data_IF_100553091156
#
_entry.id   IF_100553091156
#
_cell.length_a   1.000
_cell.length_b   1.000
_cell.length_c   1.000
_cell.angle_alpha   90.00
_cell.angle_beta   90.00
_cell.angle_gamma   90.00
#
_symmetry.space_group_name_H-M   'P 1'
#
loop_
_entity.id
_entity.type
_entity.pdbx_description
1 polymer ?
#
# COMPACT_ATOMS: atom_id res chain seq x y z
N UNK A 1 -25.60 14.95 3.12
CA UNK A 1 -25.04 13.76 3.62
C UNK A 1 -26.17 12.57 3.78
N UNK A 2 -27.21 13.14 4.53
CA UNK A 2 -28.20 12.08 4.39
C UNK A 2 -28.48 11.62 2.98
N UNK A 3 -28.33 12.10 2.13
CA UNK A 3 -28.19 11.70 0.53
C UNK A 3 -27.16 10.49 0.33
N UNK A 4 -25.88 10.74 0.75
CA UNK A 4 -25.08 10.16 0.53
C UNK A 4 -25.27 8.35 0.98
N UNK A 5 -25.44 8.86 2.35
CA UNK A 5 -25.80 7.67 2.97
C UNK A 5 -26.53 6.90 2.91
N UNK A 6 -27.90 7.30 1.98
CA UNK A 6 -28.78 6.76 1.59
C UNK A 6 -28.20 6.16 0.33
N UNK A 7 -27.51 6.62 -0.40
CA UNK A 7 -27.14 5.98 -1.64
C UNK A 7 -26.00 4.56 -1.02
N UNK A 8 -25.64 4.72 -0.34
CA UNK A 8 -24.22 3.93 -0.09
C UNK A 8 -25.25 2.62 0.96
N UNK A 9 -26.29 2.96 1.51
CA UNK A 9 -26.84 1.73 2.33
C UNK A 9 -26.01 2.58 3.79
N UNK A 10 -25.44 3.85 4.25
CA UNK A 10 -24.53 3.76 5.67
C UNK A 10 -25.47 4.95 5.85
N UNK A 11 -25.28 4.40 7.04
CA UNK A 11 -25.53 5.27 8.68
C UNK A 11 -24.58 6.87 8.41
N UNK A 12 -25.42 7.68 9.19
CA UNK A 12 -25.22 8.90 9.10
C UNK A 12 -23.63 8.80 9.87
N UNK A 13 -23.41 8.01 10.72
CA UNK A 13 -21.76 8.33 11.53
C UNK A 13 -20.57 7.77 10.43
N UNK A 14 -21.04 7.09 9.68
CA UNK A 14 -20.17 5.62 8.64
C UNK A 14 -20.32 6.98 7.49
N UNK A 15 -21.06 7.71 7.20
CA UNK A 15 -20.84 8.39 6.29
C UNK A 15 -19.92 8.93 6.63
N UNK A 16 -19.71 10.17 7.65
CA UNK A 16 -19.13 11.59 8.08
C UNK A 16 -17.75 10.88 8.00
N UNK A 17 -17.38 9.55 8.46
CA UNK A 17 -16.51 9.32 8.51
C UNK A 17 -15.70 8.75 7.69
N UNK A 18 -16.75 8.24 6.49
CA UNK A 18 -15.94 8.05 5.30
C UNK A 18 -15.27 9.25 4.82
N UNK A 19 -16.08 9.95 4.45
CA UNK A 19 -16.30 11.62 3.51
C UNK A 19 -14.84 12.61 4.65
N UNK A 20 -14.83 12.38 5.71
CA UNK A 20 -13.64 12.91 6.34
C UNK A 20 -11.97 12.14 6.13
N UNK A 21 -11.95 11.25 5.22
CA UNK A 21 -10.87 10.44 4.87
C UNK A 21 -10.01 11.08 4.00
N UNK A 22 -8.94 11.46 4.52
CA UNK A 22 -8.09 11.68 3.14
C UNK A 22 -7.71 11.13 2.15
N UNK A 23 -8.26 9.89 2.46
CA UNK A 23 -7.08 8.89 1.35
C UNK A 23 -9.05 8.60 0.40
N UNK A 24 -8.74 8.65 -1.01
CA UNK A 24 -9.80 8.30 -1.76
C UNK A 24 -10.55 6.98 -1.62
N UNK A 25 -11.84 6.72 -1.43
CA UNK A 25 -12.14 5.84 -1.24
C UNK A 25 -12.97 4.67 -2.36
N UNK A 26 -12.76 3.22 -2.18
CA UNK A 26 -13.47 2.31 -2.91
C UNK A 26 -14.79 2.39 -2.56
N UNK A 27 -15.63 2.66 -3.03
CA UNK A 27 -16.66 2.83 -2.65
C UNK A 27 -18.03 1.01 -3.56
N UNK A 28 -17.80 0.75 -4.24
CA UNK A 28 -18.43 -0.27 -4.51
C UNK A 28 -17.23 -1.55 -5.82
N UNK A 29 -17.75 -2.58 -6.17
CA UNK A 29 -17.28 -3.09 -7.00
C UNK A 29 -18.65 -3.40 -7.86
N UNK A 30 -18.72 -3.30 -9.31
CA UNK A 30 -19.88 -4.02 -9.95
C UNK A 30 -19.36 -4.75 -11.03
N UNK A 31 -19.91 -5.86 -11.51
CA UNK A 31 -19.93 -6.75 -12.71
C UNK A 31 -20.12 -5.55 -13.75
N UNK A 32 -21.16 -5.11 -14.11
CA UNK A 32 -21.77 -4.04 -15.09
C UNK A 32 -21.39 -3.09 -14.95
N UNK A 33 -20.65 -2.25 -15.94
CA UNK A 33 -19.88 -0.71 -15.75
C UNK A 33 -21.21 0.12 -15.63
N UNK A 34 -22.73 -0.17 -16.38
CA UNK A 34 -23.77 0.66 -16.23
C UNK A 34 -24.02 1.08 -14.72
N UNK A 35 -24.10 0.15 -13.93
CA UNK A 35 -24.95 0.25 -12.56
C UNK A 35 -23.59 1.60 -12.30
N UNK A 36 -22.51 0.85 -12.28
CA UNK A 36 -20.64 1.47 -11.77
C UNK A 36 -21.45 3.19 -12.31
N UNK A 37 -21.51 3.38 -13.35
CA UNK A 37 -21.62 4.90 -14.15
C UNK A 37 -22.85 5.87 -13.43
N UNK A 38 -24.28 5.00 -13.18
CA UNK A 38 -24.78 5.40 -12.51
C UNK A 38 -25.16 5.94 -11.83
N UNK A 39 -24.25 5.04 -10.02
CA UNK A 39 -23.80 5.87 -8.80
C UNK A 39 -22.85 6.73 -9.13
N UNK A 40 -21.87 6.71 -9.84
CA UNK A 40 -20.72 7.81 -10.12
C UNK A 40 -21.71 9.25 -10.75
N UNK A 41 -22.52 9.03 -11.49
CA UNK A 41 -23.66 10.50 -11.58
C UNK A 41 -24.09 10.94 -10.87
N UNK A 42 -24.63 9.55 -9.69
CA UNK A 42 -25.13 10.43 -8.39
C UNK A 42 -24.30 11.09 -7.73
N UNK A 43 -23.43 10.31 -7.36
CA UNK A 43 -22.36 10.68 -5.93
C UNK A 43 -21.56 12.51 -6.90
N UNK A 44 -21.69 12.76 -7.94
CA UNK A 44 -21.52 13.67 -9.01
C UNK A 44 -22.19 14.99 -8.88
N UNK A 45 -23.29 14.68 -8.56
CA UNK A 45 -24.55 15.37 -8.69
C UNK A 45 -24.76 16.07 -6.85
N UNK A 46 -24.31 15.55 -6.23
CA UNK A 46 -23.30 14.98 -4.28
C UNK A 46 -22.40 16.38 -4.52
N UNK A 47 -22.09 16.55 -5.56
CA UNK A 47 -20.53 17.54 -5.48
C UNK A 47 -19.17 16.53 -5.23
N UNK A 48 -19.30 14.83 -4.92
CA UNK A 48 -18.42 13.99 -4.96
C UNK A 48 -17.42 14.00 -6.27
N UNK A 49 -16.42 14.28 -5.85
CA UNK A 49 -15.29 13.34 -7.13
C UNK A 49 -15.27 12.13 -6.95
N UNK A 50 -16.00 11.51 -7.67
CA UNK A 50 -16.04 9.68 -8.24
C UNK A 50 -16.10 9.74 -9.63
N UNK A 51 -15.69 8.07 -9.44
CA UNK A 51 -15.23 7.96 -10.62
C UNK A 51 -14.90 6.25 -10.92
N UNK A 52 -14.97 5.52 -12.27
CA UNK A 52 -15.58 3.77 -12.18
C UNK A 52 -13.76 3.46 -12.64
N UNK A 53 -13.20 2.61 -12.31
CA UNK A 53 -11.81 1.93 -12.49
C UNK A 53 -11.48 0.88 -12.70
N UNK A 54 -11.68 -0.12 -13.75
CA UNK A 54 -11.59 -1.11 -14.07
C UNK A 54 -10.76 -1.94 -12.98
N UNK A 55 -10.83 -2.95 -12.36
CA UNK A 55 -10.45 -3.67 -11.55
C UNK A 55 -8.91 -4.55 -11.96
N UNK A 56 -8.45 -4.37 -13.14
CA UNK A 56 -7.62 -4.78 -14.15
C UNK A 56 -6.45 -3.44 -13.99
N UNK A 57 -6.83 -2.56 -14.11
CA UNK A 57 -6.35 -1.08 -13.83
C UNK A 57 -5.46 -0.88 -12.03
N UNK A 58 -6.67 -1.16 -11.26
CA UNK A 58 -6.34 -1.36 -9.55
C UNK A 58 -5.31 -2.12 -9.69
N UNK A 59 -5.06 -3.31 -9.72
CA UNK A 59 -4.03 -4.88 -10.00
C UNK A 59 -2.75 -4.13 -10.67
N UNK A 60 -2.93 -3.22 -11.53
CA UNK A 60 -1.66 -3.07 -11.87
C UNK A 60 -0.74 -1.90 -10.73
N UNK A 61 -1.75 -1.09 -10.15
CA UNK A 61 -1.13 -0.36 -9.31
C UNK A 61 -0.83 -1.02 -7.82
N UNK A 62 -1.07 -2.32 -7.78
CA UNK A 62 -0.54 -2.99 -6.69
C UNK A 62 0.31 -3.52 -6.59
N UNK A 63 1.09 -3.40 -7.78
CA UNK A 63 2.36 -4.01 -8.19
C UNK A 63 3.70 -3.02 -8.09
N UNK A 64 4.67 -3.28 -7.69
CA UNK A 64 5.70 -2.45 -7.37
C UNK A 64 7.19 -2.86 -7.66
N UNK A 65 7.82 -2.27 -8.16
CA UNK A 65 9.12 -2.63 -8.42
C UNK A 65 9.84 -2.53 -6.41
N UNK A 66 10.23 -3.20 -6.09
CA UNK A 66 11.08 -3.57 -4.91
C UNK A 66 12.47 -2.71 -5.24
N UNK A 67 13.26 -1.64 -4.94
CA UNK A 67 14.15 -1.19 -5.00
C UNK A 67 15.34 -1.88 -3.70
N UNK A 68 16.63 -2.19 -3.80
CA UNK A 68 17.24 -2.98 -3.34
C UNK A 68 18.68 -1.37 -3.06
N UNK A 69 18.70 -1.18 -3.60
CA UNK A 69 19.46 -0.03 -3.95
C UNK A 69 19.47 0.73 -5.20
N UNK A 70 20.41 2.28 -5.14
CA UNK A 70 20.08 3.00 -5.96
C UNK A 70 21.38 3.55 -6.12
N UNK A 71 21.92 4.59 -7.65
CA UNK A 71 22.82 5.30 -7.72
C UNK A 71 22.37 6.68 -8.52
N UNK A 72 23.02 7.85 -7.85
CA UNK A 72 22.52 9.23 -8.69
C UNK A 72 22.97 9.52 -9.68
N UNK A 73 23.09 10.30 -10.53
CA UNK A 73 23.47 11.08 -11.40
C UNK A 73 22.90 13.02 -11.55
N UNK A 74 23.34 13.66 -12.22
CA UNK A 74 22.72 15.03 -12.47
C UNK A 74 21.25 15.07 -13.46
N UNK A 75 21.25 13.65 -13.86
CA UNK A 75 20.63 13.43 -14.74
C UNK A 75 18.91 13.22 -13.99
N UNK A 76 18.94 12.31 -13.42
CA UNK A 76 18.26 11.27 -12.83
C UNK A 76 18.62 10.31 -11.54
N UNK A 77 18.33 9.49 -11.15
CA UNK A 77 18.22 8.07 -10.33
C UNK A 77 18.06 6.54 -10.87
N UNK A 78 18.73 5.50 -10.80
CA UNK A 78 19.57 4.49 -11.08
C UNK A 78 18.80 3.96 -10.21
N UNK A 79 17.58 2.89 -9.80
CA UNK A 79 17.42 1.74 -9.06
C UNK A 79 17.45 0.66 -9.51
N UNK A 80 18.37 -0.12 -8.47
CA UNK A 80 18.29 -2.08 -8.91
C UNK A 80 17.13 -2.20 -7.85
N UNK A 81 17.06 -3.32 -8.70
CA UNK A 81 15.65 -4.05 -8.21
C UNK A 81 16.20 -5.22 -7.41
N UNK A 82 15.03 -6.03 -6.50
CA UNK A 82 15.55 -7.39 -6.23
C UNK A 82 15.48 -8.54 -6.81
N UNK A 83 14.65 -8.02 -8.31
CA UNK A 83 14.68 -9.16 -9.36
C UNK A 83 16.04 -8.81 -9.85
N UNK A 84 16.93 -8.03 -9.84
CA UNK A 84 17.96 -8.02 -10.56
C UNK A 84 18.16 -6.53 -11.44
N UNK A 85 16.83 -6.61 -11.88
CA UNK A 85 16.93 -5.22 -12.72
C UNK A 85 16.70 -3.91 -12.16
N UNK A 86 17.08 -3.11 -13.50
CA UNK A 86 17.45 -1.57 -13.47
C UNK A 86 16.34 -0.84 -14.07
N UNK A 87 15.96 -0.21 -13.07
CA UNK A 87 14.60 1.45 -13.33
C UNK A 87 15.30 2.16 -13.33
N UNK A 88 15.75 2.93 -14.50
CA UNK A 88 16.30 4.64 -14.55
C UNK A 88 15.41 5.35 -14.42
N UNK A 89 15.22 6.46 -13.31
CA UNK A 89 13.98 7.55 -13.73
C UNK A 89 14.52 8.61 -13.55
N UNK A 90 14.75 9.61 -14.77
CA UNK A 90 14.75 11.22 -14.53
C UNK A 90 14.24 12.16 -13.60
N UNK A 91 14.77 13.16 -13.49
CA UNK A 91 14.16 13.71 -12.21
C UNK A 91 12.61 14.68 -12.65
N UNK A 92 13.07 14.88 -14.33
CA UNK A 92 11.93 15.47 -14.91
C UNK A 92 10.85 15.11 -15.18
N UNK A 93 10.85 13.28 -14.74
CA UNK A 93 9.75 12.33 -15.06
C UNK A 93 8.98 11.78 -13.67
N UNK A 94 9.83 12.92 -12.51
CA UNK A 94 9.12 11.46 -11.26
C UNK A 94 7.79 12.69 -10.80
N UNK A 95 6.93 12.08 -10.63
CA UNK A 95 5.41 12.73 -10.56
C UNK A 95 4.92 12.73 -9.25
N UNK A 96 5.35 11.63 -8.23
CA UNK A 96 4.50 11.73 -6.50
C UNK A 96 5.45 10.41 -5.92
N UNK A 97 5.30 11.38 -5.04
CA UNK A 97 6.58 10.43 -3.85
C UNK A 97 5.26 10.10 -2.41
N UNK A 98 4.85 9.17 -2.71
CA UNK A 98 3.72 8.44 -1.43
C UNK A 98 4.78 8.29 -0.19
N UNK A 99 4.75 8.59 0.79
CA UNK A 99 5.40 8.56 2.46
C UNK A 99 4.49 7.23 3.13
N UNK A 100 4.94 6.32 3.94
CA UNK A 100 4.04 5.86 5.13
C UNK A 100 5.07 5.27 5.99
N UNK A 101 4.50 5.36 6.90
CA UNK A 101 5.30 4.19 8.35
C UNK A 101 4.67 2.94 8.70
N UNK A 102 5.23 1.94 8.03
CA UNK A 102 4.35 0.85 8.55
C UNK A 102 4.92 -0.23 9.49
N UNK A 103 3.78 -1.27 10.46
CA UNK A 103 4.46 -1.91 11.09
C UNK A 103 4.46 -3.43 10.65
N UNK A 104 5.73 -3.70 10.78
CA UNK A 104 6.52 -4.77 9.95
C UNK A 104 5.59 -6.19 10.49
N UNK A 105 4.73 -5.81 11.93
CA UNK A 105 4.39 -7.27 12.46
C UNK A 105 3.02 -7.70 12.03
N UNK A 106 2.36 -6.78 11.04
CA UNK A 106 0.82 -6.92 10.56
C UNK A 106 1.02 -7.78 9.27
N UNK A 107 2.28 -7.36 8.15
CA UNK A 107 1.93 -7.92 7.21
C UNK A 107 2.76 -9.58 6.58
N UNK A 108 3.68 -9.54 7.87
CA UNK A 108 4.14 -11.19 8.03
C UNK A 108 3.01 -11.95 8.54
N UNK A 109 2.16 -11.61 9.73
CA UNK A 109 0.93 -12.52 9.67
C UNK A 109 0.06 -12.48 9.00
N UNK A 110 -0.40 -11.57 8.09
CA UNK A 110 -1.18 -11.73 6.89
C UNK A 110 -0.59 -12.35 5.76
N UNK A 111 1.23 -12.78 5.60
CA UNK A 111 1.64 -13.75 4.77
C UNK A 111 1.81 -15.10 5.16
N UNK A 112 1.63 -14.87 7.07
CA UNK A 112 1.47 -16.49 6.87
C UNK A 112 0.27 -16.80 7.13
N UNK A 113 -0.70 -16.09 7.47
CA UNK A 113 -2.48 -16.60 7.86
C UNK A 113 -2.83 -16.39 6.79
N UNK A 114 -2.48 -16.04 5.58
CA UNK A 114 -2.85 -16.75 3.88
C UNK A 114 -2.42 -17.97 3.34
N UNK A 115 -0.89 -18.19 3.58
CA UNK A 115 -0.51 -19.61 3.06
C UNK A 115 -1.25 -21.05 3.96
N UNK A 116 -2.39 -20.25 4.71
CA UNK A 116 -3.64 -21.33 5.02
C UNK A 116 -4.69 -21.23 4.32
N UNK A 117 -4.27 -21.72 2.69
CA UNK A 117 -5.65 -22.55 2.09
C UNK A 117 -5.36 -22.89 0.99
N UNK A 118 -4.34 -22.88 0.42
CA UNK A 118 -3.84 -23.61 -0.83
C UNK A 118 -2.32 -24.76 -0.72
N UNK A 119 -2.28 -25.51 -0.22
CA UNK A 119 -1.77 -27.22 -0.30
C UNK A 119 -2.11 -28.03 0.71
N UNK A 120 -3.15 -28.55 0.21
CA UNK A 120 -3.11 -29.64 1.01
C UNK A 120 -2.25 -30.54 0.28
N UNK A 121 -1.44 -31.50 0.85
CA UNK A 121 -0.49 -32.58 1.30
C UNK A 121 0.93 -32.12 0.47
N UNK A 122 1.18 -31.71 1.29
CA UNK A 122 2.90 -31.49 1.14
C UNK A 122 3.23 -31.94 2.62
N UNK A 123 3.82 -33.52 2.84
CA UNK A 123 4.60 -33.72 4.34
C UNK A 123 4.66 -32.91 5.69
N UNK A 124 4.00 -33.18 6.40
CA UNK A 124 3.38 -32.63 7.62
C UNK A 124 4.69 -33.18 8.37
N UNK A 125 5.43 -33.62 8.22
CA UNK A 125 7.07 -33.93 8.82
C UNK A 125 8.07 -32.60 8.27
N UNK A 126 8.00 -32.15 6.82
CA UNK A 126 8.86 -30.91 6.79
C UNK A 126 8.36 -29.88 7.02
N UNK A 127 6.86 -29.48 7.13
CA UNK A 127 6.77 -28.39 8.12
C UNK A 127 7.08 -28.24 9.04
N UNK A 128 6.95 -29.34 9.95
CA UNK A 128 7.65 -29.31 11.60
C UNK A 128 9.03 -29.34 11.19
N UNK A 129 9.20 -29.64 10.91
CA UNK A 129 10.98 -29.73 10.34
C UNK A 129 11.81 -28.41 10.08
N UNK A 130 10.85 -27.70 9.25
CA UNK A 130 11.14 -25.91 8.84
C UNK A 130 10.63 -25.44 10.23
N UNK A 131 9.45 -25.48 10.73
CA UNK A 131 9.09 -25.04 12.30
C UNK A 131 10.28 -25.13 13.37
N UNK A 132 10.98 -26.25 13.41
CA UNK A 132 11.79 -26.57 14.64
C UNK A 132 13.45 -26.06 13.57
N UNK A 133 13.75 -25.79 12.70
CA UNK A 133 14.64 -25.62 12.16
C UNK A 133 14.87 -23.55 12.43
N UNK A 134 13.32 -22.79 12.16
CA UNK A 134 13.54 -21.47 12.73
C UNK A 134 13.67 -21.32 13.84
N UNK A 135 13.23 -22.59 15.22
CA UNK A 135 13.32 -22.26 16.39
C UNK A 135 14.90 -22.52 16.75
N UNK A 136 15.96 -23.56 15.82
CA UNK A 136 16.74 -23.81 16.19
C UNK A 136 17.82 -22.45 15.42
N UNK A 137 17.74 -21.88 14.22
CA UNK A 137 18.31 -20.77 14.05
C UNK A 137 18.05 -19.78 15.28
N UNK A 138 16.82 -19.69 15.46
CA UNK A 138 16.61 -18.32 16.31
C UNK A 138 17.48 -18.42 18.04
N UNK A 139 17.19 -19.48 18.01
CA UNK A 139 18.17 -20.48 19.36
C UNK A 139 20.20 -19.48 18.79
N UNK A 140 20.26 -19.81 17.64
CA UNK A 140 21.68 -20.18 17.28
C UNK A 140 21.60 -18.30 17.36
N UNK A 141 21.09 -17.93 16.81
CA UNK A 141 21.28 -16.18 16.20
C UNK A 141 21.12 -15.48 18.11
N UNK A 142 20.20 -16.44 18.87
CA UNK A 142 20.07 -15.75 20.37
C UNK A 142 21.21 -16.02 21.07
N UNK A 143 22.37 -16.93 20.98
CA UNK A 143 23.51 -17.34 21.36
C UNK A 143 24.73 -16.65 20.53
N UNK A 144 24.61 -16.24 19.59
CA UNK A 144 25.12 -15.23 18.48
C UNK A 144 25.81 -13.83 19.21
N UNK A 145 24.43 -13.57 19.37
CA UNK A 145 24.68 -12.04 19.31
C UNK A 145 23.75 -11.45 21.17
N UNK A 146 24.40 -12.24 22.02
CA UNK A 146 24.39 -12.26 23.40
C UNK A 146 23.51 -10.74 24.03
N UNK A 147 22.38 -11.07 24.37
CA UNK A 147 21.27 -9.50 25.21
C UNK A 147 20.46 -9.35 24.08
N UNK A 148 19.28 -9.23 24.01
CA UNK A 148 17.95 -9.46 24.60
C UNK A 148 17.52 -8.10 24.38
N UNK A 149 16.52 -7.76 23.81
CA UNK A 149 14.60 -8.76 24.95
C UNK A 149 13.53 -8.63 24.17
N UNK A 150 13.03 -9.62 24.22
CA UNK A 150 11.36 -10.10 24.01
C UNK A 150 10.55 -9.21 24.62
N UNK A 151 9.44 -8.67 23.46
CA UNK A 151 8.39 -8.39 23.52
C UNK A 151 7.89 -7.85 21.76
N UNK A 152 6.69 -7.89 22.32
CA UNK A 152 5.93 -7.51 20.49
C UNK A 152 5.98 -5.89 19.87
N UNK A 153 7.11 -5.24 20.32
CA UNK A 153 7.27 -4.03 19.94
C UNK A 153 7.29 -4.13 17.79
N UNK A 154 6.12 -3.68 17.30
CA UNK A 154 6.07 -2.98 16.02
C UNK A 154 7.15 -2.28 15.68
N UNK A 155 8.24 -3.09 14.56
CA UNK A 155 9.50 -2.28 14.54
C UNK A 155 8.55 -1.55 12.82
N UNK A 156 8.11 -0.23 13.39
CA UNK A 156 7.95 1.05 12.63
C UNK A 156 8.58 1.26 11.47
N UNK A 157 8.61 0.89 10.13
CA UNK A 157 9.28 1.26 9.29
C UNK A 157 8.97 1.83 8.00
N UNK A 158 9.92 2.47 7.83
CA UNK A 158 9.55 3.99 6.64
C UNK A 158 9.55 3.61 5.15
N UNK A 159 8.47 3.71 4.41
CA UNK A 159 8.51 3.35 3.19
C UNK A 159 8.09 4.25 2.48
N UNK A 160 8.24 4.03 1.22
CA UNK A 160 7.76 5.43 0.04
C UNK A 160 7.50 4.93 -1.54
N UNK A 161 6.54 5.02 -1.92
CA UNK A 161 6.42 4.43 -3.24
C UNK A 161 6.63 5.72 -4.51
N UNK A 162 7.79 5.59 -5.40
CA UNK A 162 7.55 7.01 -6.55
C UNK A 162 7.08 6.65 -7.56
N UNK A 163 6.21 7.26 -8.41
CA UNK A 163 5.77 7.15 -9.23
C UNK A 163 6.20 8.33 -10.19
N UNK A 164 6.49 7.21 -11.61
CA UNK A 164 6.80 8.46 -12.81
C UNK A 164 5.49 9.16 -13.10
N UNK A 165 5.43 10.14 -14.27
CA UNK A 165 3.98 10.58 -14.98
C UNK A 165 3.97 9.32 -15.90
N UNK A 166 4.80 8.75 -16.60
CA UNK A 166 4.52 8.16 -17.98
C UNK A 166 4.21 6.45 -17.33
N UNK A 167 4.59 5.63 -16.21
CA UNK A 167 4.51 4.52 -15.98
C UNK A 167 3.32 4.46 -14.59
N UNK A 168 2.42 3.74 -14.30
CA UNK A 168 1.77 3.22 -13.21
C UNK A 168 2.38 2.74 -12.16
N UNK A 169 3.94 1.37 -12.70
CA UNK A 169 4.28 0.70 -11.89
C UNK A 169 5.73 1.83 -10.95
N UNK A 170 5.20 1.98 -9.93
CA UNK A 170 6.39 2.72 -8.43
C UNK A 170 7.07 2.06 -8.36
N UNK A 171 8.08 2.94 -8.33
CA UNK A 171 9.15 2.22 -7.48
C UNK A 171 9.40 2.17 -5.96
N UNK A 172 9.19 1.37 -4.86
CA UNK A 172 8.76 0.94 -3.93
C UNK A 172 10.65 0.73 -2.99
N UNK A 173 10.77 1.78 -2.21
CA UNK A 173 11.80 1.72 -1.17
C UNK A 173 10.99 1.25 -0.03
N UNK A 174 12.08 0.61 1.05
CA UNK A 174 11.47 0.03 2.15
C UNK A 174 13.05 0.30 3.05
N UNK A 175 12.98 1.45 4.08
CA UNK A 175 14.13 1.20 4.93
C UNK A 175 15.08 0.97 5.53
N UNK A 176 14.56 -0.49 5.91
CA UNK A 176 15.10 -1.70 6.73
C UNK A 176 15.83 -2.31 5.61
N UNK A 177 15.50 -2.41 4.26
CA UNK A 177 15.59 -3.05 3.09
C UNK A 177 16.74 -2.78 2.18
N UNK A 178 16.81 -1.25 1.98
CA UNK A 178 17.61 -0.31 1.06
C UNK A 178 18.43 -0.29 1.93
N UNK A 179 19.57 -0.89 0.24
CA UNK A 179 21.50 -0.33 0.79
C UNK A 179 21.28 1.09 0.16
N UNK A 180 22.01 1.83 0.81
CA UNK A 180 22.46 3.44 0.84
C UNK A 180 23.94 3.47 0.45
N UNK A 181 24.23 2.77 0.53
CA UNK A 181 26.20 2.91 0.54
C UNK A 181 26.53 3.30 -0.71
N UNK A 182 25.81 2.87 -2.05
CA UNK A 182 25.89 3.92 -3.65
C UNK A 182 25.62 5.07 -3.66
N UNK A 183 24.88 5.41 -2.83
CA UNK A 183 23.87 7.23 -2.73
C UNK A 183 25.03 7.85 -1.56
N UNK A 184 25.38 7.23 -0.96
CA UNK A 184 25.80 8.30 0.43
C UNK A 184 26.99 7.94 0.62
N UNK A 185 27.87 6.34 0.47
CA UNK A 185 28.98 5.80 1.29
C UNK A 185 28.11 5.45 2.42
N UNK A 186 27.45 5.71 3.04
CA UNK A 186 26.89 5.30 4.19
C UNK A 186 26.07 4.17 4.58
N UNK A 187 26.23 3.59 5.57
CA UNK A 187 25.24 2.39 6.10
C UNK A 187 24.55 2.60 6.86
N UNK A 188 24.21 3.67 7.51
CA UNK A 188 23.13 4.22 8.54
C UNK A 188 21.64 4.65 7.48
N UNK A 189 20.66 3.80 7.80
CA UNK A 189 19.66 3.39 6.68
C UNK A 189 18.71 4.75 7.34
N UNK A 190 18.42 5.08 8.26
CA UNK A 190 17.32 5.74 8.86
C UNK A 190 17.90 7.27 8.57
N UNK A 191 19.42 8.00 8.13
CA UNK A 191 19.86 8.70 7.78
C UNK A 191 20.17 8.89 6.09
N UNK A 192 20.33 7.49 5.71
CA UNK A 192 20.23 7.10 4.22
C UNK A 192 18.96 8.05 3.36
N UNK A 193 17.46 7.11 4.37
CA UNK A 193 16.48 7.17 3.27
C UNK A 193 15.87 8.64 4.08
N UNK A 194 16.04 9.30 4.99
CA UNK A 194 15.83 11.04 4.85
C UNK A 194 16.78 12.07 3.69
N UNK A 195 17.76 11.18 3.57
CA UNK A 195 19.03 12.03 2.43
C UNK A 195 18.62 11.86 1.01
N UNK A 196 17.85 10.76 0.95
CA UNK A 196 17.69 10.22 -0.28
C UNK A 196 15.86 11.12 -0.77
N UNK A 197 15.68 11.19 0.29
CA UNK A 197 14.09 11.98 0.09
C UNK A 197 14.37 13.41 -0.07
N UNK A 198 15.15 14.13 0.77
CA UNK A 198 16.22 15.22 0.42
C UNK A 198 16.31 15.75 -0.92
N UNK A 199 17.29 14.50 -1.50
CA UNK A 199 17.76 14.75 -2.75
C UNK A 199 16.85 14.41 -4.06
N UNK A 200 15.63 13.89 -3.49
CA UNK A 200 14.23 13.74 -4.59
C UNK A 200 14.03 14.95 -5.04
N UNK A 201 14.09 15.23 -3.87
CA UNK A 201 12.89 17.22 -3.49
C UNK A 201 13.82 18.11 -4.23
N UNK A 202 15.18 18.19 -3.91
CA UNK A 202 16.18 19.29 -4.14
C UNK A 202 16.38 18.83 -5.66
N UNK A 203 16.66 17.98 -6.62
CA UNK A 203 16.58 17.45 -7.89
C UNK A 203 15.14 17.40 -8.92
N UNK A 204 13.91 17.38 -7.97
CA UNK A 204 12.75 17.17 -9.03
C UNK A 204 11.67 18.06 -7.71
N UNK A 205 11.39 19.27 -8.27
CA UNK A 205 10.99 20.13 -7.11
C UNK A 205 9.37 20.33 -7.47
N UNK A 206 9.20 19.77 -8.51
CA UNK A 206 7.61 19.73 -9.01
C UNK A 206 6.98 18.56 -8.82
N UNK A 207 8.03 17.42 -8.26
CA UNK A 207 7.30 16.55 -7.96
C UNK A 207 6.78 16.52 -6.44
N UNK A 208 5.42 16.23 -6.16
CA UNK A 208 4.30 15.76 -5.43
C UNK A 208 4.82 14.73 -4.36
N UNK A 209 4.39 15.60 -2.85
CA UNK A 209 4.72 14.37 -1.79
C UNK A 209 3.86 14.24 -1.12
N UNK A 210 2.56 13.42 -1.03
CA UNK A 210 1.86 12.97 0.21
C UNK A 210 2.88 12.31 0.89
N UNK A 211 2.15 12.82 2.14
CA UNK A 211 2.98 12.00 4.16
C UNK A 211 1.27 11.61 4.81
N UNK A 212 -0.25 11.82 4.12
CA UNK A 212 -1.42 11.43 4.57
C UNK A 212 -1.68 10.19 5.48
N UNK A 213 -0.75 9.17 4.99
CA UNK A 213 -0.79 7.68 5.56
C UNK A 213 -0.44 7.77 6.67
N UNK A 214 0.89 8.75 7.42
CA UNK A 214 1.51 9.14 8.82
C UNK A 214 0.30 9.49 9.57
N UNK A 215 -0.66 10.43 9.02
CA UNK A 215 -1.51 11.37 9.87
C UNK A 215 -3.13 10.30 9.60
N UNK A 216 -3.27 9.51 9.04
CA UNK A 216 -4.55 9.11 9.30
C UNK A 216 -4.51 7.62 10.19
N UNK A 217 -3.02 6.85 10.49
CA UNK A 217 -2.95 6.29 11.46
C UNK A 217 -3.15 4.76 10.74
N UNK A 218 -2.42 3.71 11.61
CA UNK A 218 -2.95 2.20 11.72
C UNK A 218 -4.74 2.27 12.12
N UNK A 219 -5.41 2.79 12.40
CA UNK A 219 -6.71 3.18 13.16
C UNK A 219 -7.89 3.25 11.99
N UNK A 220 -8.12 2.14 11.56
CA UNK A 220 -9.63 1.33 11.41
C UNK A 220 -9.28 -0.18 12.07
N UNK A 221 -9.07 -0.42 13.43
CA UNK A 221 -9.69 -1.88 13.80
C UNK A 221 -11.19 -1.68 13.70
N UNK A 222 -11.88 -1.78 12.48
CA UNK A 222 -13.19 -2.20 12.53
C UNK A 222 -13.07 -3.27 12.85
N UNK A 223 -13.37 -3.62 14.10
CA UNK A 223 -14.02 -5.14 14.36
C UNK A 223 -15.07 -5.63 13.40
N UNK A 224 -15.03 -6.37 12.72
CA UNK A 224 -15.49 -6.79 11.31
C UNK A 224 -16.66 -6.65 12.00
N UNK A 225 -17.66 -5.91 10.97
CA UNK A 225 -19.23 -5.78 11.30
C UNK A 225 -19.93 -6.86 10.65
N UNK A 226 -20.42 -7.42 11.82
CA UNK A 226 -21.68 -8.96 11.72
C UNK A 226 -21.88 -9.18 10.47
N UNK A 227 -21.42 -9.85 9.47
CA UNK A 227 -21.85 -10.62 7.78
C UNK A 227 -23.46 -10.53 8.11
N UNK A 228 -24.09 -10.04 8.77
CA UNK A 228 -25.58 -10.87 9.08
C UNK A 228 -26.21 -8.77 8.62
N UNK A 229 -25.26 -7.83 8.81
CA UNK A 229 -25.60 -6.49 8.57
C UNK A 229 -25.47 -5.73 6.92
N UNK A 230 -23.74 -6.17 6.65
CA UNK A 230 -23.69 -6.31 5.54
C UNK A 230 -24.46 -6.66 4.09
N UNK A 231 -25.15 -7.59 4.65
CA UNK A 231 -26.08 -8.58 3.95
C UNK A 231 -27.48 -7.76 3.12
N UNK A 232 -27.37 -6.78 2.51
CA UNK A 232 -28.81 -6.12 1.80
C UNK A 232 -28.48 -5.61 0.57
N UNK A 233 -27.99 -5.67 0.08
CA UNK A 233 -27.11 -5.39 -1.34
C UNK A 233 -27.02 -6.04 -2.65
N UNK A 234 -28.08 -6.62 -2.83
CA UNK A 234 -28.70 -7.92 -4.10
C UNK A 234 -27.49 -9.18 -4.33
N UNK A 235 -28.01 -10.07 -3.40
CA UNK A 235 -27.30 -11.11 -4.39
C UNK A 235 -27.39 -11.73 -5.78
N UNK A 236 -25.64 -11.02 -6.24
CA UNK A 236 -25.43 -11.64 -8.00
C UNK A 236 -23.50 -11.39 -7.48
N UNK A 237 -22.95 -12.78 -7.89
CA UNK A 237 -21.98 -12.76 -7.91
C UNK A 237 -20.71 -11.70 -7.07
N UNK A 238 -20.77 -12.73 -6.05
CA UNK A 238 -19.49 -12.72 -4.57
C UNK A 238 -18.28 -12.83 -5.61
N UNK A 239 -17.30 -12.05 -5.73
CA UNK A 239 -15.91 -11.83 -5.88
C UNK A 239 -14.75 -11.82 -5.05
N UNK A 240 -14.19 -12.51 -4.60
CA UNK A 240 -12.79 -12.51 -3.53
C UNK A 240 -12.72 -11.16 -3.69
N UNK A 241 -12.79 -10.41 -4.76
CA UNK A 241 -12.54 -8.58 -4.56
C UNK A 241 -13.42 -8.02 -3.67
N UNK A 242 -14.52 -8.46 -3.55
CA UNK A 242 -15.79 -7.80 -2.52
C UNK A 242 -15.46 -8.52 -0.48
N UNK A 243 -14.24 -9.05 -1.15
CA UNK A 243 -14.26 -10.05 0.63
C UNK A 243 -12.72 -8.56 1.15
N UNK A 244 -12.10 -8.39 -0.34
CA UNK A 244 -10.87 -7.22 0.27
C UNK A 244 -11.33 -5.83 0.63
N UNK A 245 -12.27 -5.44 0.24
CA UNK A 245 -12.94 -4.34 -0.42
C UNK A 245 -13.61 -3.69 1.38
N UNK A 246 -14.13 -4.95 2.23
CA UNK A 246 -14.37 -4.56 3.69
C UNK A 246 -13.35 -4.71 4.48
N UNK A 247 -12.16 -4.83 4.27
CA UNK A 247 -11.08 -4.99 5.36
C UNK A 247 -10.50 -3.47 5.02
N UNK A 248 -10.53 -3.08 6.61
CA UNK A 248 -9.92 -0.75 6.31
C UNK A 248 -8.58 -1.64 6.98
N UNK A 249 -7.81 -2.98 6.38
CA UNK A 249 -6.44 -2.88 6.32
C UNK A 249 -5.98 -1.85 4.79
N UNK A 250 -5.90 -0.71 5.02
CA UNK A 250 -5.10 0.26 4.85
C UNK A 250 -3.67 0.22 4.38
N UNK A 251 -3.44 -1.06 3.20
CA UNK A 251 -2.10 -1.47 2.95
C UNK A 251 -1.38 -0.66 2.24
N UNK A 252 0.02 -0.02 2.70
CA UNK A 252 0.78 0.74 2.06
C UNK A 252 0.36 1.11 0.77
N UNK A 253 -0.23 -0.09 0.27
CA UNK A 253 0.50 -0.02 -1.21
C UNK A 253 -1.00 0.00 -1.86
N UNK A 254 -2.29 -0.35 -1.34
CA UNK A 254 -3.66 0.63 -1.82
C UNK A 254 -3.52 1.79 -1.85
N UNK A 255 -3.33 2.47 -0.98
CA UNK A 255 -3.20 3.88 -0.47
C UNK A 255 -2.12 4.37 -1.34
N UNK A 256 -1.41 4.03 -2.01
CA UNK A 256 -0.39 4.38 -2.64
C UNK A 256 -0.70 4.96 -4.30
N UNK A 257 -1.72 3.42 -4.42
CA UNK A 257 -2.62 3.70 -5.90
C UNK A 257 -3.33 4.21 -5.76
N UNK A 258 -4.26 4.49 -5.03
CA UNK A 258 -5.15 5.14 -4.88
C UNK A 258 -4.86 7.00 -4.91
N UNK A 259 -4.13 6.98 -4.16
CA UNK A 259 -3.10 8.74 -3.96
C UNK A 259 -2.82 9.06 -5.30
N UNK A 260 -2.22 8.53 -5.91
CA UNK A 260 -1.27 8.29 -7.37
C UNK A 260 -2.86 8.42 -8.41
N UNK A 261 -3.74 7.59 -8.31
CA UNK A 261 -4.99 7.89 -8.86
C UNK A 261 -5.52 9.47 -9.23
N UNK A 262 -5.72 9.52 -8.03
CA UNK A 262 -6.28 11.04 -7.39
C UNK A 262 -5.58 12.32 -8.31
N UNK A 263 -4.00 11.90 -7.97
CA UNK A 263 -3.42 13.21 -8.58
C UNK A 263 -3.01 12.99 -10.07
N UNK A 264 -3.23 11.96 -10.35
CA UNK A 264 -3.01 11.72 -11.99
C UNK A 264 -4.11 12.14 -12.93
N UNK A 265 -5.64 11.91 -12.60
CA UNK A 265 -6.63 12.97 -12.32
C UNK A 265 -6.55 14.12 -13.01
N UNK A 266 -5.97 14.92 -11.17
CA UNK A 266 -6.27 16.39 -11.73
C UNK A 266 -4.83 16.87 -11.66
N UNK A 267 -3.95 16.11 -12.29
CA UNK A 267 -2.99 16.66 -13.79
C UNK A 267 -3.59 16.84 -15.12
N UNK A 268 -4.72 15.54 -15.49
CA UNK A 268 -5.28 15.40 -16.59
C UNK A 268 -6.67 16.28 -17.08
N UNK A 269 -7.24 16.65 -15.96
CA UNK A 269 -7.95 17.84 -15.94
C UNK A 269 -9.58 17.28 -16.48
N UNK A 270 -9.65 15.51 -15.99
CA UNK A 270 -11.04 15.10 -16.15
C UNK A 270 -11.16 15.12 -15.66
#
# INVERSE_FOLDING_TARGET
MQEFGRLMGWDNYTSRLKLRSPVPLIISAYEDAAAGQELVSQLKQLGLDSYLVKETGLARLEKKHMARTAGADEHGIKFELVDGSVKAMAFKQMFLLVRGRIRLGGELKARVGATELTAMEMDREKIFDLIIKFRRDRRQRKAETGQLLPGEASTEVEIFDLYPVNDPMAVRVIESEFDFEQLFGLKARLLGFKKLVELLRRSAPEMLVDESFNKTGYTFREKPVDKKQALRLAQSGKTKSREKLHSSQANFTEHSGLIYLYHLRRKHGE
#
